data_IF_450092218750
#
_entry.id   IF_450092218750
#
_cell.length_a   1.000
_cell.length_b   1.000
_cell.length_c   1.000
_cell.angle_alpha   90.00
_cell.angle_beta   90.00
_cell.angle_gamma   90.00
#
_symmetry.space_group_name_H-M   'P 1'
#
loop_
_entity.id
_entity.type
_entity.pdbx_description
1 polymer ?
#
# COMPACT_ATOMS: atom_id res chain seq x y z
N UNK A 1 -4.72 19.40 -27.31
CA UNK A 1 -4.23 17.88 -28.06
C UNK A 1 -3.34 17.71 -26.47
N UNK A 2 -4.12 16.96 -25.69
CA UNK A 2 -3.16 16.51 -24.90
C UNK A 2 -3.47 14.83 -24.18
N UNK A 3 -4.54 14.31 -25.60
CA UNK A 3 -4.65 12.98 -24.37
C UNK A 3 -4.75 11.95 -25.35
N UNK A 4 -3.48 12.24 -26.42
CA UNK A 4 -3.07 10.77 -27.30
C UNK A 4 -1.38 10.54 -27.39
N UNK A 5 -0.79 11.44 -26.03
CA UNK A 5 0.31 10.57 -25.83
C UNK A 5 0.56 9.74 -24.21
N UNK A 6 -0.12 9.39 -24.03
CA UNK A 6 -0.79 8.34 -22.61
C UNK A 6 -0.57 7.33 -23.23
N UNK A 7 -1.49 6.81 -24.24
CA UNK A 7 -1.93 5.53 -24.84
C UNK A 7 -0.51 5.12 -25.66
N UNK A 8 0.30 5.56 -26.16
CA UNK A 8 1.50 4.84 -26.47
C UNK A 8 2.73 4.38 -25.50
N UNK A 9 2.77 4.52 -24.23
CA UNK A 9 3.92 4.55 -23.57
C UNK A 9 3.35 3.70 -22.64
N UNK A 10 3.01 2.74 -22.67
CA UNK A 10 2.86 1.41 -21.84
C UNK A 10 4.13 1.23 -21.05
N UNK A 11 4.26 2.25 -20.13
CA UNK A 11 5.38 2.32 -19.06
C UNK A 11 4.69 1.06 -18.05
N UNK A 12 5.50 -0.15 -18.26
CA UNK A 12 5.26 -1.09 -17.67
C UNK A 12 5.56 -1.54 -16.13
N UNK A 13 4.99 -0.46 -15.51
CA UNK A 13 4.25 -0.75 -13.96
C UNK A 13 4.82 -1.69 -12.84
N UNK A 14 4.64 -3.18 -14.11
CA UNK A 14 4.54 -4.08 -13.28
C UNK A 14 6.37 -4.82 -13.36
N UNK A 15 6.70 -4.19 -14.49
CA UNK A 15 8.11 -4.46 -13.99
C UNK A 15 9.33 -3.35 -13.65
N UNK A 16 8.08 -2.54 -12.54
CA UNK A 16 9.13 -1.42 -11.42
C UNK A 16 8.74 -2.38 -10.79
N UNK A 17 8.14 -2.95 -10.08
CA UNK A 17 7.92 -3.59 -8.85
C UNK A 17 8.71 -5.34 -8.40
N UNK A 18 8.65 -5.53 -9.70
CA UNK A 18 9.36 -7.01 -9.33
C UNK A 18 10.78 -7.11 -8.53
N UNK A 19 11.14 -7.87 -7.77
CA UNK A 19 12.35 -8.47 -7.28
C UNK A 19 13.32 -8.46 -8.40
N UNK A 20 14.24 -8.03 -8.60
CA UNK A 20 14.93 -8.37 -10.38
C UNK A 20 15.85 -9.94 -9.51
N UNK A 21 15.83 -10.89 -9.99
CA UNK A 21 17.05 -11.84 -9.56
C UNK A 21 18.52 -11.54 -9.56
N UNK A 22 19.16 -11.50 -8.32
CA UNK A 22 20.54 -11.60 -8.41
C UNK A 22 21.24 -11.91 -9.88
N UNK A 23 21.42 -11.01 -10.82
CA UNK A 23 22.25 -11.80 -11.76
C UNK A 23 21.27 -10.75 -13.15
N UNK A 24 20.25 -10.07 -13.12
CA UNK A 24 20.12 -9.34 -14.41
C UNK A 24 20.32 -8.14 -14.30
N UNK A 25 21.37 -7.53 -14.29
CA UNK A 25 21.52 -6.10 -14.70
C UNK A 25 20.74 -5.10 -15.32
N UNK A 26 19.62 -3.99 -15.17
CA UNK A 26 18.90 -3.27 -15.68
C UNK A 26 19.76 -3.15 -16.96
N UNK A 27 19.46 -2.52 -18.07
CA UNK A 27 20.13 -1.65 -19.23
C UNK A 27 20.24 -0.25 -18.67
N UNK A 28 21.35 0.54 -18.59
CA UNK A 28 22.11 1.20 -17.92
C UNK A 28 20.98 2.84 -17.86
N UNK A 29 20.14 2.70 -18.25
CA UNK A 29 19.20 3.99 -18.98
C UNK A 29 18.00 4.36 -17.44
N UNK A 30 17.89 2.97 -16.62
CA UNK A 30 16.72 3.58 -15.84
C UNK A 30 16.98 3.56 -14.08
N UNK A 31 17.74 5.00 -14.30
CA UNK A 31 18.88 5.28 -12.58
C UNK A 31 17.48 4.89 -11.73
N UNK A 32 18.33 5.14 -10.29
CA UNK A 32 17.02 4.91 -9.06
C UNK A 32 16.44 6.20 -9.05
N UNK A 33 17.03 7.51 -9.72
CA UNK A 33 16.55 8.70 -9.77
C UNK A 33 14.88 8.99 -10.48
N UNK A 34 14.98 8.18 -11.35
CA UNK A 34 13.66 8.21 -12.46
C UNK A 34 12.59 7.47 -11.90
N UNK A 35 13.02 6.08 -10.82
CA UNK A 35 11.63 5.61 -9.71
C UNK A 35 11.10 6.70 -8.88
N UNK A 36 12.36 7.12 -8.11
CA UNK A 36 12.11 8.20 -6.95
C UNK A 36 11.11 9.31 -8.21
N UNK A 37 11.19 9.74 -9.28
CA UNK A 37 10.45 10.89 -9.93
C UNK A 37 9.15 9.91 -10.66
N UNK A 38 8.99 9.08 -10.98
CA UNK A 38 8.06 8.20 -11.27
C UNK A 38 7.13 8.30 -10.13
N UNK A 39 7.26 7.62 -8.94
CA UNK A 39 6.77 7.05 -7.26
C UNK A 39 6.07 8.97 -7.06
N UNK A 40 6.89 9.68 -7.42
CA UNK A 40 6.40 11.32 -6.55
C UNK A 40 5.63 12.17 -7.70
N UNK A 41 5.98 11.88 -9.10
CA UNK A 41 4.82 12.33 -9.93
C UNK A 41 3.71 11.68 -9.97
N UNK A 42 3.75 9.87 -9.90
CA UNK A 42 2.44 10.11 -9.47
C UNK A 42 1.73 10.15 -8.49
N UNK A 43 2.22 10.13 -7.00
CA UNK A 43 2.00 10.95 -5.89
C UNK A 43 1.72 12.06 -6.02
N UNK A 44 2.23 13.22 -6.71
CA UNK A 44 1.39 14.68 -6.71
C UNK A 44 0.70 14.95 -8.10
N UNK A 45 0.24 14.21 -8.75
CA UNK A 45 -0.21 14.01 -10.13
C UNK A 45 -1.36 13.17 -10.28
N UNK A 46 -1.76 11.98 -9.68
CA UNK A 46 -2.54 11.26 -9.72
C UNK A 46 -3.66 11.42 -8.41
N UNK A 47 -3.06 11.64 -7.08
CA UNK A 47 -3.64 11.28 -5.71
C UNK A 47 -4.57 12.75 -5.86
N UNK A 48 -3.63 13.89 -6.24
CA UNK A 48 -3.62 14.94 -5.88
C UNK A 48 -5.20 15.74 -6.39
N UNK A 49 -5.54 14.63 -7.58
CA UNK A 49 -6.60 15.60 -8.79
C UNK A 49 -8.08 14.98 -8.67
N UNK A 50 -8.63 13.91 -7.48
CA UNK A 50 -10.07 13.98 -7.33
C UNK A 50 -10.72 13.01 -8.16
N UNK A 51 -9.79 12.44 -9.54
CA UNK A 51 -9.98 12.03 -10.78
C UNK A 51 -10.32 10.28 -9.97
N UNK A 52 -11.72 9.94 -10.08
CA UNK A 52 -11.66 8.60 -9.32
C UNK A 52 -11.32 7.69 -10.38
N UNK A 53 -11.06 8.00 -11.91
CA UNK A 53 -10.99 7.28 -12.98
C UNK A 53 -9.41 6.71 -12.91
N UNK A 54 -8.40 7.97 -12.52
CA UNK A 54 -7.15 7.54 -12.47
C UNK A 54 -6.82 6.90 -11.56
N UNK A 55 -7.34 7.32 -10.28
CA UNK A 55 -7.05 6.43 -8.78
C UNK A 55 -7.39 4.77 -9.04
N UNK A 56 -8.65 4.71 -10.32
CA UNK A 56 -9.02 2.95 -10.20
C UNK A 56 -8.17 2.54 -11.28
N UNK A 57 -7.59 3.42 -12.33
CA UNK A 57 -6.18 2.82 -13.30
C UNK A 57 -5.19 2.58 -12.54
N UNK A 58 -4.59 3.65 -11.27
CA UNK A 58 -3.73 3.05 -10.55
C UNK A 58 -3.74 1.87 -9.86
N UNK A 59 -5.10 1.61 -9.33
CA UNK A 59 -4.96 0.75 -8.12
C UNK A 59 -4.84 -1.09 -8.96
N UNK A 60 -5.07 -0.45 -10.24
CA UNK A 60 -5.39 -1.79 -11.41
C UNK A 60 -4.08 -2.27 -11.55
N UNK A 61 -2.85 -0.97 -11.34
CA UNK A 61 -1.36 -1.59 -12.14
C UNK A 61 -0.91 -2.18 -10.76
N UNK A 62 -1.53 -1.58 -9.62
CA UNK A 62 -1.05 -2.28 -8.27
C UNK A 62 -1.30 -3.38 -7.82
N UNK A 63 -2.26 -3.20 -8.27
CA UNK A 63 -3.03 -4.59 -7.73
C UNK A 63 -1.92 -6.58 -8.10
N UNK A 64 -2.05 -7.15 -6.73
CA UNK A 64 -1.08 -8.20 -6.48
C UNK A 64 0.04 -7.59 -5.92
N UNK A 65 0.44 -6.61 -6.00
CA UNK A 65 1.67 -6.04 -5.02
C UNK A 65 1.35 -5.37 -4.14
N UNK A 66 0.35 -5.15 -3.32
CA UNK A 66 0.36 -4.04 -2.39
C UNK A 66 1.00 -4.37 -1.10
N UNK A 67 1.49 -5.40 -0.64
CA UNK A 67 2.03 -6.09 0.83
C UNK A 67 3.49 -5.60 0.41
N UNK A 68 4.32 -5.99 -1.14
CA UNK A 68 5.13 -5.37 -1.72
C UNK A 68 5.48 -4.52 -1.23
N UNK A 69 5.19 -3.09 -2.05
CA UNK A 69 4.40 -1.91 -1.89
C UNK A 69 5.10 -1.10 -0.77
N UNK A 70 4.30 -1.70 0.71
CA UNK A 70 3.72 -1.50 1.51
C UNK A 70 4.87 -1.48 2.75
N UNK A 71 6.24 -2.21 2.17
CA UNK A 71 7.16 -2.01 2.79
C UNK A 71 8.17 -1.51 2.47
N UNK A 72 7.96 -0.62 1.31
CA UNK A 72 9.09 0.25 0.61
C UNK A 72 8.77 1.65 1.12
N UNK A 73 10.18 2.40 1.48
CA UNK A 73 10.39 4.03 2.13
C UNK A 73 8.86 4.55 1.36
N UNK A 74 9.34 5.12 0.16
CA UNK A 74 8.20 5.70 -0.76
C UNK A 74 7.50 4.83 -0.72
N UNK A 75 6.82 3.87 -1.92
CA UNK A 75 5.83 3.41 -2.22
C UNK A 75 4.88 2.51 -1.18
N UNK A 76 5.15 2.99 0.19
CA UNK A 76 4.16 2.68 1.42
C UNK A 76 2.55 3.92 1.01
N UNK A 77 3.51 5.19 1.36
CA UNK A 77 2.61 6.29 0.83
C UNK A 77 1.90 6.57 -0.16
N UNK A 78 2.34 5.47 -0.90
CA UNK A 78 1.07 5.51 -2.21
C UNK A 78 -0.10 5.00 -1.97
N UNK A 79 0.30 3.43 -0.96
CA UNK A 79 -0.55 2.89 -0.51
C UNK A 79 -1.40 3.72 -0.04
N UNK A 80 -0.81 4.37 1.32
CA UNK A 80 -1.87 5.13 1.77
C UNK A 80 -2.77 5.84 1.78
N UNK A 81 -2.29 6.60 0.99
CA UNK A 81 -2.93 7.40 -0.21
C UNK A 81 -4.19 7.01 -0.86
N UNK A 82 -3.69 5.56 -1.44
CA UNK A 82 -4.69 4.70 -2.11
C UNK A 82 -5.85 4.56 -1.52
N UNK A 83 -5.41 3.85 0.52
CA UNK A 83 -6.27 3.45 1.43
C UNK A 83 -7.10 4.56 1.76
N UNK A 84 -6.78 6.00 1.25
CA UNK A 84 -7.13 7.27 2.11
C UNK A 84 -8.32 7.64 1.12
N UNK A 85 -8.23 8.14 0.03
CA UNK A 85 -8.44 9.09 -1.04
C UNK A 85 -9.30 8.18 -2.09
N UNK A 86 -9.70 6.99 -1.98
CA UNK A 86 -9.76 6.06 -2.89
C UNK A 86 -11.54 5.55 -2.56
N UNK A 87 -12.44 5.42 -3.07
CA UNK A 87 -13.86 4.76 -3.26
C UNK A 87 -13.80 3.66 -2.22
N UNK A 88 -15.04 3.48 -0.94
CA UNK A 88 -15.13 2.16 -0.34
C UNK A 88 -14.63 1.20 -1.21
N UNK A 89 -14.99 0.48 -2.04
CA UNK A 89 -14.62 -0.37 -2.56
C UNK A 89 -13.60 -0.57 -3.27
N UNK A 90 -12.88 0.15 -3.27
CA UNK A 90 -11.25 0.03 -3.79
C UNK A 90 -10.58 -0.08 -2.71
N UNK A 91 -10.99 0.55 -1.62
CA UNK A 91 -9.82 0.59 -0.51
C UNK A 91 -10.29 -1.21 0.10
N UNK A 92 -11.69 -1.05 0.52
CA UNK A 92 -12.09 -2.59 0.64
C UNK A 92 -10.89 -3.81 -0.35
N UNK A 93 -11.08 -3.88 -1.62
CA UNK A 93 -10.12 -4.33 -2.30
C UNK A 93 -8.50 -4.25 -1.87
N UNK A 94 -8.05 -3.71 -1.86
CA UNK A 94 -7.11 -3.05 -1.27
C UNK A 94 -6.36 -4.05 0.23
N UNK A 95 -7.09 -3.49 1.21
CA UNK A 95 -7.42 -4.47 2.04
C UNK A 95 -7.59 -5.86 2.05
N UNK A 96 -8.04 -6.46 1.44
CA UNK A 96 -8.10 -7.79 1.55
C UNK A 96 -7.18 -8.61 0.98
N UNK A 97 -6.85 -7.88 0.01
CA UNK A 97 -5.31 -7.91 -0.86
C UNK A 97 -4.55 -8.03 0.11
N UNK A 98 -3.97 -7.13 1.11
CA UNK A 98 -2.93 -6.88 1.97
C UNK A 98 -2.99 -8.27 2.99
N UNK A 99 -4.57 -8.48 3.35
CA UNK A 99 -5.08 -9.72 4.29
C UNK A 99 -4.65 -10.74 3.97
N UNK A 100 -4.61 -10.85 2.84
CA UNK A 100 -4.76 -12.75 2.28
C UNK A 100 -2.99 -12.73 1.81
N UNK A 101 -2.38 -11.83 1.44
CA UNK A 101 -0.72 -12.09 1.48
C UNK A 101 -0.08 -12.55 1.97
N UNK A 102 0.68 -13.64 2.41
CA UNK A 102 1.51 -14.56 2.92
C UNK A 102 2.36 -13.47 4.12
N UNK A 103 2.87 -12.24 3.13
CA UNK A 103 3.51 -11.44 4.43
C UNK A 103 2.49 -10.59 4.69
N UNK A 104 1.73 -10.69 4.75
CA UNK A 104 0.96 -9.99 5.84
C UNK A 104 1.22 -9.72 7.46
N UNK A 105 1.60 -10.81 8.50
CA UNK A 105 2.29 -10.70 9.29
C UNK A 105 3.66 -9.56 9.33
N UNK A 106 4.39 -9.81 8.50
CA UNK A 106 5.53 -8.99 8.30
C UNK A 106 5.05 -7.44 8.30
N UNK A 107 4.23 -6.87 7.84
CA UNK A 107 3.63 -5.49 7.61
C UNK A 107 3.10 -4.56 8.99
N UNK A 108 3.05 -5.81 9.50
CA UNK A 108 2.59 -5.13 11.13
C UNK A 108 3.67 -4.65 11.83
N UNK A 109 4.88 -5.24 11.78
CA UNK A 109 6.36 -5.16 12.30
C UNK A 109 7.61 -4.40 11.38
N UNK A 110 7.02 -3.77 10.26
CA UNK A 110 7.61 -3.54 9.36
C UNK A 110 7.83 -1.62 9.58
N UNK A 111 9.11 -0.97 9.69
CA UNK A 111 8.91 0.15 9.84
C UNK A 111 8.45 1.44 8.91
N UNK A 112 7.49 0.56 7.50
CA UNK A 112 6.60 1.19 6.65
C UNK A 112 5.17 0.78 6.73
N UNK A 113 5.38 -0.63 6.56
CA UNK A 113 4.05 -1.29 6.74
C UNK A 113 3.08 -0.86 7.85
N UNK A 114 3.68 -0.45 8.86
CA UNK A 114 3.00 -0.55 9.84
C UNK A 114 1.73 1.06 10.18
N UNK A 115 2.20 1.76 8.77
CA UNK A 115 1.57 2.84 8.80
C UNK A 115 0.29 2.71 7.91
N UNK A 116 0.67 1.96 6.58
CA UNK A 116 -0.05 1.07 5.34
C UNK A 116 -1.48 0.45 6.50
N UNK A 117 -1.01 -0.71 7.31
CA UNK A 117 -1.84 -1.51 8.45
C UNK A 117 -3.09 -0.21 9.03
N UNK A 118 -2.17 0.97 9.65
CA UNK A 118 -2.95 1.81 10.69
C UNK A 118 -3.91 2.56 9.89
N UNK A 119 -3.49 3.05 8.45
CA UNK A 119 -4.64 3.24 7.83
C UNK A 119 -5.25 2.48 7.28
N UNK A 120 -5.25 1.54 6.74
CA UNK A 120 -6.13 0.20 6.46
C UNK A 120 -7.33 0.40 7.80
N UNK A 121 -6.94 0.16 8.67
CA UNK A 121 -7.54 -0.06 10.16
C UNK A 121 -9.21 1.07 10.40
N UNK A 122 -8.13 2.89 9.47
CA UNK A 122 -8.75 3.95 9.39
C UNK A 122 -10.42 3.66 8.50
N UNK A 123 -10.14 3.46 7.82
CA UNK A 123 -10.77 3.18 6.13
C UNK A 123 -11.51 1.89 6.03
N UNK A 124 -11.41 0.94 6.57
CA UNK A 124 -11.99 -0.66 6.87
C UNK A 124 -13.25 -0.39 7.32
N UNK A 125 -14.25 -0.83 6.54
CA UNK A 125 -15.86 -1.43 7.12
C UNK A 125 -16.14 -2.64 6.99
N UNK A 126 -17.18 -3.32 7.86
CA UNK A 126 -17.62 -4.74 7.45
C UNK A 126 -16.79 -5.90 7.46
N UNK A 127 -16.40 -6.71 6.43
CA UNK A 127 -15.72 -8.12 6.38
C UNK A 127 -14.35 -7.89 6.37
N UNK A 128 -13.95 -6.54 5.72
CA UNK A 128 -12.45 -6.11 5.71
C UNK A 128 -11.80 -5.76 6.89
N UNK A 129 -12.56 -4.90 7.59
CA UNK A 129 -12.46 -4.96 9.26
C UNK A 129 -12.05 -6.12 10.12
N UNK A 130 -13.57 -6.62 9.79
CA UNK A 130 -12.83 -8.26 10.53
C UNK A 130 -11.39 -8.66 10.44
N UNK A 131 -11.31 -9.01 8.85
CA UNK A 131 -10.01 -9.95 8.40
C UNK A 131 -8.93 -9.18 8.70
N UNK A 132 -8.99 -7.90 8.86
CA UNK A 132 -7.72 -6.97 9.55
C UNK A 132 -7.45 -7.05 11.27
N UNK A 133 -8.79 -7.33 11.87
CA UNK A 133 -8.47 -7.54 13.55
C UNK A 133 -8.01 -9.00 13.52
N UNK A 134 -8.34 -10.15 12.82
CA UNK A 134 -8.03 -11.03 12.93
C UNK A 134 -6.61 -11.13 12.59
N UNK A 135 -6.19 -11.04 11.27
CA UNK A 135 -4.99 -10.51 11.16
C UNK A 135 -4.13 -10.03 12.37
N UNK A 136 -4.49 -9.22 12.89
CA UNK A 136 -3.84 -8.42 13.75
C UNK A 136 -3.84 -9.02 15.60
N UNK A 137 -4.58 -10.06 15.99
CA UNK A 137 -4.90 -10.57 16.93
C UNK A 137 -4.09 -12.28 16.75
N UNK A 138 -3.58 -12.82 15.86
CA UNK A 138 -3.20 -13.93 15.29
C UNK A 138 -1.59 -13.50 15.66
N UNK A 139 -1.13 -12.42 15.40
CA UNK A 139 0.61 -11.87 15.63
C UNK A 139 0.30 -11.00 16.76
N UNK A 140 -0.34 -10.90 17.66
CA UNK A 140 -0.61 -10.08 19.09
C UNK A 140 1.23 -10.30 20.20
N UNK A 141 1.46 -11.75 19.31
CA UNK A 141 2.54 -12.11 20.63
C UNK A 141 4.49 -11.48 19.78
N UNK A 142 4.50 -11.28 18.19
CA UNK A 142 5.29 -10.34 17.62
C UNK A 142 5.22 -9.32 17.35
N UNK A 143 4.23 -8.94 17.26
CA UNK A 143 3.74 -7.29 17.53
C UNK A 143 3.97 -6.28 18.95
N UNK A 144 4.04 -7.34 20.34
CA UNK A 144 4.29 -6.38 21.56
C UNK A 144 5.53 -6.64 21.58
N UNK A 145 6.22 -7.80 21.00
CA UNK A 145 7.78 -7.84 21.29
C UNK A 145 8.74 -6.81 20.48
N UNK A 146 7.55 -5.99 18.61
CA UNK A 146 8.47 -5.11 18.13
C UNK A 146 7.84 -3.27 18.56
N UNK A 147 8.70 -2.76 18.06
CA UNK A 147 9.00 -1.21 18.39
C UNK A 147 7.68 -0.78 17.30
N UNK A 148 7.32 -0.97 15.90
CA UNK A 148 6.45 -1.15 15.35
C UNK A 148 5.24 -1.18 15.25
N UNK A 149 5.28 -3.18 16.24
CA UNK A 149 3.91 -3.72 16.15
C UNK A 149 3.02 -3.07 17.03
N UNK A 150 3.65 -2.89 18.11
CA UNK A 150 3.47 -2.05 19.55
C UNK A 150 2.15 -0.84 19.20
N UNK A 151 2.67 0.17 17.99
CA UNK A 151 2.17 1.14 17.87
C UNK A 151 0.73 0.96 17.24
N UNK A 152 0.63 -0.37 16.38
CA UNK A 152 -0.71 -0.28 16.09
C UNK A 152 -1.92 -1.35 17.20
N UNK A 153 -0.96 -1.95 17.92
CA UNK A 153 -1.67 -2.72 19.38
C UNK A 153 -2.25 -0.92 19.93
N UNK A 154 -1.20 -0.60 20.55
CA UNK A 154 -2.03 0.84 21.27
C UNK A 154 -3.13 1.45 20.68
N UNK A 155 -3.06 1.58 19.08
CA UNK A 155 -4.18 2.06 18.36
C UNK A 155 -5.18 1.57 18.19
N UNK A 156 -5.08 0.40 18.15
CA UNK A 156 -6.82 -0.55 18.35
C UNK A 156 -6.84 -0.68 19.63
N UNK A 157 -6.46 -0.62 20.69
CA UNK A 157 -6.77 -0.58 22.13
C UNK A 157 -7.59 0.59 22.33
N UNK A 158 -6.84 2.03 22.12
CA UNK A 158 -7.32 2.86 22.46
C UNK A 158 -9.05 2.63 21.75
N UNK A 159 -9.07 2.88 20.55
CA UNK A 159 -10.64 2.52 20.07
C UNK A 159 -11.43 1.81 20.85
N UNK A 160 -10.98 0.54 21.40
CA UNK A 160 -11.69 -0.67 21.82
C UNK A 160 -12.10 0.71 23.14
N UNK A 161 -11.45 1.11 23.81
CA UNK A 161 -11.87 2.12 25.42
C UNK A 161 -12.85 2.98 24.95
N UNK A 162 -12.72 3.65 23.47
CA UNK A 162 -13.76 5.02 23.69
C UNK A 162 -14.91 4.42 22.91
N UNK A 163 -14.96 3.41 22.91
CA UNK A 163 -16.88 2.74 22.68
C UNK A 163 -17.40 1.99 23.73
N UNK A 164 -16.70 2.06 25.03
CA UNK A 164 -16.57 1.46 26.19
C UNK A 164 -17.49 2.42 26.74
#
# INVERSE_FOLDING_TARGET
MVCVWWVTVQVDFKSCFRPKPFGLLPNPLILPSQYFFLINYVLQHMVGLQSPELTEVLVSQLQGNFAYLSQNKYASNVVEKCLIESEPDIATKIILELVKSPNAPSLLVDPYGNFVIQSALKVSRGIAKECLRELILRNVNSMQSNLYGKKILEKVEKKRTIYK
#
